data_IF_745577909472
#
_entry.id   IF_745577909472
#
_cell.length_a   1.000
_cell.length_b   1.000
_cell.length_c   1.000
_cell.angle_alpha   90.00
_cell.angle_beta   90.00
_cell.angle_gamma   90.00
#
_symmetry.space_group_name_H-M   'P 1'
#
loop_
_entity.id
_entity.type
_entity.pdbx_description
1 polymer ?
#
# COMPACT_ATOMS: atom_id res chain seq x y z
N UNK A 1 0.53 -18.10 -5.57
CA UNK A 1 0.42 -16.97 -5.93
C UNK A 1 0.44 -16.04 -4.24
N UNK A 2 1.44 -15.13 -4.21
CA UNK A 2 1.67 -14.54 -3.41
C UNK A 2 1.83 -13.23 -2.97
N UNK A 3 0.93 -11.99 -2.10
CA UNK A 3 1.12 -10.99 -2.06
C UNK A 3 1.42 -10.44 -0.65
N UNK A 4 2.05 -9.38 -0.57
CA UNK A 4 2.05 -8.35 0.77
C UNK A 4 0.73 -7.53 0.83
N UNK A 5 -0.50 -7.33 1.20
CA UNK A 5 -1.90 -6.50 1.69
C UNK A 5 -1.61 -6.23 2.86
N UNK A 6 -2.03 -4.45 2.15
CA UNK A 6 -2.04 -3.55 2.97
C UNK A 6 -3.24 -3.29 3.21
N UNK A 7 -4.29 -2.61 3.75
CA UNK A 7 -5.16 -1.63 3.82
C UNK A 7 -4.63 -0.23 4.67
N UNK A 8 -5.49 0.66 3.80
CA UNK A 8 -5.74 1.81 3.70
C UNK A 8 -6.78 2.69 3.94
N UNK A 9 -7.78 3.23 5.27
CA UNK A 9 -8.67 3.52 5.45
C UNK A 9 -8.88 4.69 5.23
N UNK A 10 -7.85 6.37 5.40
CA UNK A 10 -8.27 7.59 4.88
C UNK A 10 -6.55 8.03 4.65
N UNK A 11 -6.20 8.80 3.83
CA UNK A 11 -5.35 9.68 3.42
C UNK A 11 -4.05 9.50 4.09
N UNK A 12 -4.11 9.56 5.45
CA UNK A 12 -2.86 9.41 6.74
C UNK A 12 -2.36 7.93 6.03
N UNK A 13 -3.51 6.82 6.16
CA UNK A 13 -2.91 5.86 6.06
C UNK A 13 -2.26 5.33 4.82
N UNK A 14 -2.53 6.39 3.75
CA UNK A 14 -2.35 5.98 2.22
C UNK A 14 -0.94 6.16 2.56
N UNK A 15 -0.19 7.94 3.21
CA UNK A 15 1.11 7.46 3.32
C UNK A 15 1.90 6.68 4.02
N UNK A 16 1.16 5.80 5.25
CA UNK A 16 1.83 4.35 5.55
C UNK A 16 2.23 3.29 4.67
N UNK A 17 0.66 3.26 3.81
CA UNK A 17 0.67 2.39 2.65
C UNK A 17 2.04 2.57 1.51
N UNK A 18 2.06 3.44 1.45
CA UNK A 18 3.18 3.57 0.62
C UNK A 18 4.48 3.70 1.06
N UNK A 19 5.02 4.01 2.01
CA UNK A 19 6.52 3.64 2.49
C UNK A 19 6.49 2.64 3.04
N UNK A 20 5.61 1.53 3.45
CA UNK A 20 5.35 0.55 3.33
C UNK A 20 5.62 -0.58 2.07
N UNK A 21 5.27 0.22 1.22
CA UNK A 21 5.40 -0.42 -0.48
C UNK A 21 7.17 -0.17 -0.81
N UNK A 22 7.33 0.85 -0.65
CA UNK A 22 8.61 1.27 -0.85
C UNK A 22 9.57 1.02 0.03
N UNK A 23 9.51 0.37 1.52
CA UNK A 23 10.09 -0.47 2.04
C UNK A 23 10.83 -1.70 1.77
N UNK A 24 9.60 -2.61 1.16
CA UNK A 24 8.98 -3.97 0.65
C UNK A 24 10.27 -3.94 -0.38
N UNK A 25 9.61 -2.77 -1.41
CA UNK A 25 10.58 -2.87 -2.85
C UNK A 25 12.05 -2.55 -2.96
N UNK A 26 12.18 -1.94 -1.84
CA UNK A 26 13.46 -1.84 -1.66
C UNK A 26 14.74 -2.90 -1.03
N UNK A 27 14.11 -3.79 -0.55
CA UNK A 27 14.42 -5.11 -0.29
C UNK A 27 14.46 -6.18 -0.98
N UNK A 28 13.94 -5.46 -2.32
CA UNK A 28 14.00 -6.66 -3.21
C UNK A 28 12.87 -8.25 -2.72
N UNK A 29 11.47 -7.27 -2.59
CA UNK A 29 10.52 -8.35 -2.84
C UNK A 29 9.91 -8.91 -3.88
N UNK A 30 9.94 -10.53 -4.35
CA UNK A 30 9.66 -11.12 -5.46
C UNK A 30 8.31 -11.13 -4.94
N UNK A 31 7.28 -10.93 -4.42
CA UNK A 31 6.05 -10.87 -3.85
C UNK A 31 5.45 -9.56 -4.28
N UNK A 32 3.93 -9.83 -4.67
CA UNK A 32 3.19 -9.08 -5.81
C UNK A 32 2.87 -7.77 -4.44
N UNK A 33 2.38 -6.36 -4.15
CA UNK A 33 2.15 -5.78 -3.22
C UNK A 33 0.56 -5.24 -3.59
N UNK A 34 -0.72 -5.36 -2.50
CA UNK A 34 -2.14 -5.14 -2.96
C UNK A 34 -2.17 -4.47 -1.49
N UNK A 35 -2.68 -3.37 -2.20
CA UNK A 35 -3.23 -2.12 -1.16
C UNK A 35 -4.88 -2.21 -1.03
N UNK A 36 -5.79 -2.36 0.02
CA UNK A 36 -6.85 -2.28 -0.04
C UNK A 36 -6.87 -1.03 0.16
N UNK A 37 -7.87 -0.03 -0.01
CA UNK A 37 -8.01 1.53 -0.43
C UNK A 37 -9.91 1.24 0.33
N UNK A 38 -10.14 2.16 1.09
CA UNK A 38 -11.66 2.49 1.00
C UNK A 38 -12.12 3.63 0.82
N UNK A 39 -13.33 3.85 0.14
CA UNK A 39 -13.80 5.24 -0.89
C UNK A 39 -13.74 6.68 0.07
N UNK A 40 -13.59 6.37 1.03
CA UNK A 40 -12.71 7.62 2.17
C UNK A 40 -11.33 8.72 1.43
N UNK A 41 -10.47 7.94 1.15
CA UNK A 41 -9.16 8.12 0.37
C UNK A 41 -9.47 9.17 -1.10
N UNK A 42 -8.87 10.40 -0.15
CA UNK A 42 -8.87 11.17 -1.71
C UNK A 42 -8.39 10.90 -2.85
N UNK A 43 -9.18 11.08 -3.99
CA UNK A 43 -8.62 10.62 -4.96
C UNK A 43 -8.06 11.82 -5.54
N UNK A 44 -6.61 11.10 -5.51
CA UNK A 44 -5.45 12.42 -6.08
C UNK A 44 -5.41 12.02 -7.61
N UNK A 45 -6.16 12.19 -8.61
CA UNK A 45 -6.32 12.32 -10.01
C UNK A 45 -5.40 13.51 -10.20
#
# INVERSE_FOLDING_TARGET
DQSFVTLATNDSYVKGALVLGSSLQQYRTTRKLTALITPQVSDLM
#
